data_IF_015055241551
#
_entry.id   IF_015055241551
#
_cell.length_a   1.000
_cell.length_b   1.000
_cell.length_c   1.000
_cell.angle_alpha   90.00
_cell.angle_beta   90.00
_cell.angle_gamma   90.00
#
_symmetry.space_group_name_H-M   'P 1'
#
loop_
_entity.id
_entity.type
_entity.pdbx_description
1 polymer ?
#
# COMPACT_ATOMS: atom_id res chain seq x y z
N UNK A 1 27.71 1.05 -39.98
CA UNK A 1 26.24 1.24 -40.38
C UNK A 1 25.73 0.51 -39.24
N UNK A 2 25.67 0.87 -38.28
CA UNK A 2 24.32 0.21 -37.34
C UNK A 2 23.77 0.93 -36.27
N UNK A 3 23.95 2.34 -35.98
CA UNK A 3 23.19 3.14 -35.07
C UNK A 3 21.98 4.11 -36.04
N UNK A 4 22.07 3.86 -36.76
CA UNK A 4 20.93 4.70 -37.93
C UNK A 4 19.73 3.76 -37.92
N UNK A 5 19.80 2.85 -37.77
CA UNK A 5 18.81 1.61 -38.40
C UNK A 5 17.95 1.43 -36.86
N UNK A 6 18.21 1.77 -35.53
CA UNK A 6 18.08 1.74 -34.27
C UNK A 6 16.91 2.80 -33.91
N UNK A 7 17.76 4.29 -34.41
CA UNK A 7 16.94 5.25 -34.32
C UNK A 7 15.67 5.71 -35.40
N UNK A 8 15.83 4.90 -36.50
CA UNK A 8 14.33 4.64 -37.25
C UNK A 8 13.21 3.96 -36.66
N UNK A 9 13.53 2.66 -36.27
CA UNK A 9 12.92 2.07 -35.42
C UNK A 9 11.98 2.35 -34.45
N UNK A 10 12.78 3.33 -33.67
CA UNK A 10 12.44 3.66 -32.23
C UNK A 10 11.37 5.32 -33.02
N UNK A 11 11.82 6.00 -34.26
CA UNK A 11 10.69 6.45 -34.41
C UNK A 11 9.49 6.29 -35.05
N UNK A 12 9.66 5.09 -35.80
CA UNK A 12 8.63 4.48 -36.44
C UNK A 12 7.77 3.26 -35.14
N UNK A 13 7.91 3.01 -34.12
CA UNK A 13 7.46 2.75 -33.04
C UNK A 13 6.67 4.24 -32.23
N UNK A 14 7.45 4.96 -32.08
CA UNK A 14 6.59 6.27 -31.69
C UNK A 14 5.51 6.65 -32.30
N UNK A 15 5.84 6.92 -33.98
CA UNK A 15 4.97 6.78 -34.58
C UNK A 15 3.44 6.12 -34.87
N UNK A 16 3.81 5.03 -34.89
CA UNK A 16 2.23 3.88 -34.69
C UNK A 16 1.50 3.96 -33.24
N UNK A 17 2.20 4.72 -31.82
CA UNK A 17 1.44 4.98 -30.42
C UNK A 17 0.92 6.23 -31.31
N UNK A 18 1.89 7.05 -31.88
CA UNK A 18 0.29 8.44 -32.08
C UNK A 18 -0.40 7.88 -33.41
N UNK A 19 -0.61 7.19 -33.73
CA UNK A 19 -1.75 7.00 -35.05
C UNK A 19 -2.71 5.89 -34.36
N UNK A 20 -2.39 5.10 -33.56
CA UNK A 20 -3.56 3.97 -32.82
C UNK A 20 -4.77 5.47 -31.49
N UNK A 21 -6.02 5.38 -32.13
CA UNK A 21 -6.59 6.41 -31.83
C UNK A 21 -6.15 6.14 -29.95
N UNK A 22 -6.73 4.76 -29.35
CA UNK A 22 -6.52 4.89 -27.74
C UNK A 22 -5.42 5.04 -27.31
N UNK A 23 -4.38 4.95 -27.69
CA UNK A 23 -2.89 5.55 -27.34
C UNK A 23 -2.57 7.14 -27.14
N UNK A 24 -3.31 7.69 -28.12
CA UNK A 24 -3.35 9.11 -28.11
C UNK A 24 -4.55 9.71 -26.93
N UNK A 25 -5.65 9.30 -26.94
CA UNK A 25 -6.39 9.04 -25.68
C UNK A 25 -5.54 9.43 -24.64
N UNK A 26 -5.27 8.25 -24.24
CA UNK A 26 -4.95 7.79 -23.12
C UNK A 26 -3.32 8.88 -22.58
N UNK A 27 -2.65 8.79 -23.56
CA UNK A 27 -1.23 10.49 -23.69
C UNK A 27 -2.07 11.57 -23.38
N UNK A 28 -2.74 11.81 -24.09
CA UNK A 28 -3.60 13.27 -23.82
C UNK A 28 -4.66 13.52 -22.44
N UNK A 29 -5.40 11.98 -22.24
CA UNK A 29 -5.95 12.04 -20.85
C UNK A 29 -4.32 12.05 -19.72
N UNK A 30 -3.07 11.66 -20.18
CA UNK A 30 -2.41 11.78 -18.59
C UNK A 30 -1.81 13.10 -18.92
N UNK A 31 -1.55 13.99 -20.13
CA UNK A 31 -0.81 15.25 -20.30
C UNK A 31 -1.67 16.36 -20.38
N UNK A 32 -3.43 16.42 -20.55
CA UNK A 32 -4.17 17.59 -20.26
C UNK A 32 -4.84 17.41 -19.23
N UNK A 33 -4.48 16.87 -18.29
CA UNK A 33 -5.34 17.11 -16.86
C UNK A 33 -4.03 17.53 -16.00
N UNK A 34 -4.34 18.65 -15.61
CA UNK A 34 -3.61 19.37 -14.39
C UNK A 34 -1.73 19.10 -14.69
N UNK A 35 -1.04 20.32 -15.01
CA UNK A 35 -0.54 20.71 -14.64
C UNK A 35 0.89 20.11 -14.38
N UNK A 36 1.66 19.93 -15.33
CA UNK A 36 2.89 19.07 -14.89
C UNK A 36 3.72 20.30 -13.90
N UNK A 37 3.80 21.75 -13.75
CA UNK A 37 4.38 22.25 -13.00
C UNK A 37 3.78 22.50 -11.50
N UNK A 38 2.59 22.08 -11.48
CA UNK A 38 2.04 21.95 -9.66
C UNK A 38 2.56 20.99 -9.30
N UNK A 39 2.84 19.61 -9.76
CA UNK A 39 3.55 18.01 -9.73
C UNK A 39 5.10 18.81 -9.43
N UNK A 40 5.58 19.33 -9.87
CA UNK A 40 7.33 19.79 -9.53
C UNK A 40 7.22 20.29 -8.26
N UNK A 41 5.97 20.33 -7.18
CA UNK A 41 6.15 21.53 -6.27
C UNK A 41 6.01 23.18 -6.58
N UNK A 42 5.31 23.79 -7.56
CA UNK A 42 4.61 25.02 -7.82
C UNK A 42 3.03 24.94 -8.16
N UNK A 43 2.47 24.79 -7.17
CA UNK A 43 1.32 25.11 -7.12
C UNK A 43 0.55 25.30 -5.35
N UNK A 44 0.74 27.01 -5.66
CA UNK A 44 -0.09 27.48 -4.36
C UNK A 44 -1.29 26.77 -4.03
N UNK A 45 -2.31 25.67 -4.02
CA UNK A 45 -3.55 26.09 -3.19
C UNK A 45 -3.87 24.69 -2.49
N UNK A 46 -4.41 25.15 -1.17
CA UNK A 46 -4.94 24.09 -0.33
C UNK A 46 -4.06 22.84 0.21
N UNK A 47 -3.66 23.32 1.37
CA UNK A 47 -2.61 21.74 2.03
C UNK A 47 -3.44 20.96 1.96
N UNK A 48 -3.24 19.89 1.15
CA UNK A 48 -3.52 18.28 1.46
C UNK A 48 -1.98 18.02 1.56
N UNK A 49 -1.71 18.05 2.94
CA UNK A 49 0.01 17.62 3.43
C UNK A 49 0.43 16.46 2.79
N UNK A 50 1.32 16.00 1.66
CA UNK A 50 2.21 15.21 1.47
C UNK A 50 3.24 14.81 2.52
N UNK A 51 2.99 13.62 2.67
CA UNK A 51 3.28 12.63 3.86
C UNK A 51 4.84 12.80 3.34
N UNK A 52 5.82 13.07 3.74
CA UNK A 52 7.44 13.20 3.35
C UNK A 52 8.20 12.08 4.14
N UNK A 53 8.78 10.49 3.32
CA UNK A 53 9.11 9.93 4.12
C UNK A 53 10.21 10.86 4.29
N UNK A 54 11.06 9.77 5.13
CA UNK A 54 12.76 10.57 5.38
C UNK A 54 13.56 10.00 4.50
N UNK A 55 14.97 10.75 3.99
CA UNK A 55 15.46 9.58 2.57
C UNK A 55 15.85 8.14 2.72
N UNK A 56 16.35 7.95 4.08
CA UNK A 56 16.54 6.67 4.41
C UNK A 56 15.10 5.89 4.27
N UNK A 57 13.89 6.39 4.62
CA UNK A 57 13.07 5.12 4.59
C UNK A 57 12.78 5.27 2.93
N UNK A 58 12.76 6.31 1.99
CA UNK A 58 12.63 6.02 0.87
C UNK A 58 13.32 4.73 0.22
N UNK A 59 14.75 5.16 0.42
CA UNK A 59 15.84 3.66 -0.16
C UNK A 59 15.57 2.89 0.56
N UNK A 60 15.37 2.54 1.29
CA UNK A 60 14.49 1.16 2.35
C UNK A 60 13.39 0.51 1.15
N UNK A 61 12.30 1.46 1.21
CA UNK A 61 11.45 1.42 -0.15
C UNK A 61 11.77 0.79 -0.95
N UNK A 62 12.49 1.62 -1.87
CA UNK A 62 13.29 1.16 -2.93
C UNK A 62 13.78 -0.15 -2.75
N UNK A 63 14.25 -0.64 -2.10
CA UNK A 63 15.00 -2.28 -1.58
C UNK A 63 13.86 -2.70 -2.11
N UNK A 64 12.80 -2.59 -1.24
CA UNK A 64 12.01 -3.66 -1.00
C UNK A 64 11.10 -4.20 -1.71
N UNK A 65 10.71 -2.97 -2.72
CA UNK A 65 9.83 -2.92 -4.20
C UNK A 65 10.12 -3.53 -4.93
N UNK A 66 12.04 -3.91 -5.17
CA UNK A 66 12.56 -4.92 -5.78
C UNK A 66 12.93 -6.30 -5.49
N UNK A 67 12.35 -6.58 -3.83
CA UNK A 67 12.94 -7.67 -3.22
C UNK A 67 12.08 -9.08 -4.29
N UNK A 68 12.17 -10.44 -4.05
CA UNK A 68 11.75 -11.53 -4.61
C UNK A 68 10.57 -12.36 -3.55
N UNK A 69 9.99 -12.86 -4.15
CA UNK A 69 9.43 -13.44 -3.25
C UNK A 69 9.78 -15.05 -2.80
N UNK A 70 10.75 -15.56 -1.84
CA UNK A 70 11.63 -16.94 -1.79
C UNK A 70 11.08 -17.63 -0.89
N UNK A 71 9.64 -17.21 -0.93
CA UNK A 71 8.93 -18.33 0.51
C UNK A 71 8.94 -17.89 1.78
N UNK A 72 9.27 -17.08 2.07
CA UNK A 72 8.87 -15.88 3.74
C UNK A 72 8.43 -14.76 3.22
N UNK A 73 6.93 -15.15 3.85
CA UNK A 73 5.86 -13.94 3.55
C UNK A 73 6.20 -12.52 4.22
N UNK A 74 6.74 -12.22 5.73
CA UNK A 74 7.25 -11.20 6.13
C UNK A 74 8.85 -11.25 6.26
N UNK A 75 9.38 -10.03 5.50
CA UNK A 75 10.67 -9.86 5.77
C UNK A 75 10.71 -8.94 7.36
N UNK A 76 11.38 -8.67 7.99
CA UNK A 76 11.99 -7.65 9.06
C UNK A 76 12.90 -7.07 8.33
N UNK A 77 12.34 -5.82 8.48
CA UNK A 77 13.20 -4.62 7.52
C UNK A 77 14.24 -3.91 8.46
N UNK A 78 13.93 -3.94 9.77
CA UNK A 78 14.97 -3.50 10.70
C UNK A 78 14.83 -3.83 12.01
N UNK A 79 15.23 -3.95 13.59
CA UNK A 79 15.15 -5.04 14.52
C UNK A 79 14.04 -4.16 15.52
N UNK A 80 13.67 -2.55 14.87
CA UNK A 80 12.93 -2.04 15.48
C UNK A 80 11.95 -1.06 14.82
N UNK A 81 11.31 -0.67 15.17
CA UNK A 81 10.55 0.93 14.41
C UNK A 81 11.58 2.13 14.41
N UNK A 82 11.73 2.51 13.48
CA UNK A 82 13.17 4.00 13.47
C UNK A 82 11.80 5.52 13.34
N UNK A 83 11.43 5.71 14.45
CA UNK A 83 10.54 6.89 14.53
C UNK A 83 11.65 7.87 15.00
N UNK A 84 11.27 9.02 14.87
CA UNK A 84 11.94 9.86 15.55
C UNK A 84 10.95 10.65 16.78
N UNK A 85 11.68 11.27 17.61
CA UNK A 85 11.00 11.43 19.27
C UNK A 85 9.61 12.52 18.59
N UNK A 86 9.98 13.48 17.39
CA UNK A 86 8.78 14.28 16.62
C UNK A 86 7.81 13.22 16.70
N UNK A 87 7.92 12.69 15.60
CA UNK A 87 7.11 11.68 15.41
C UNK A 87 5.97 10.76 16.54
N UNK A 88 6.99 10.15 17.72
CA UNK A 88 5.89 9.77 18.79
C UNK A 88 5.01 10.74 19.67
N UNK A 89 5.70 12.22 19.41
CA UNK A 89 4.83 12.76 20.54
C UNK A 89 3.51 12.84 20.48
N UNK A 90 2.88 12.94 21.62
CA UNK A 90 1.32 13.03 21.93
C UNK A 90 0.48 14.18 22.17
N UNK A 91 1.24 14.97 21.52
CA UNK A 91 1.08 16.75 21.64
C UNK A 91 -0.61 16.83 20.79
N UNK A 92 -0.90 16.12 20.02
CA UNK A 92 -1.95 15.52 18.80
C UNK A 92 -3.06 15.04 19.38
N UNK A 93 -2.68 14.37 20.44
CA UNK A 93 -3.26 12.56 20.90
C UNK A 93 -3.18 11.68 19.71
N UNK A 94 -4.72 10.89 19.67
CA UNK A 94 -4.48 10.06 18.65
C UNK A 94 -5.47 10.56 17.44
N UNK A 95 -4.58 10.17 16.22
CA UNK A 95 -4.73 10.73 14.85
C UNK A 95 -4.80 9.55 13.68
N UNK A 96 -5.53 9.87 12.84
CA UNK A 96 -4.87 9.42 11.28
C UNK A 96 -4.66 10.09 10.57
N UNK A 97 -3.99 9.48 9.15
CA UNK A 97 -3.76 10.54 8.12
C UNK A 97 -3.39 9.71 6.80
N UNK A 98 -4.11 9.91 5.86
CA UNK A 98 -3.92 9.39 4.84
C UNK A 98 -3.64 10.53 3.44
N UNK A 99 -2.32 9.75 2.71
CA UNK A 99 -1.67 10.22 2.02
C UNK A 99 -2.44 10.51 0.60
N UNK A 100 -2.55 11.35 -0.35
CA UNK A 100 -3.47 11.50 -1.69
C UNK A 100 -3.05 10.36 -2.48
N UNK A 101 -3.99 9.56 -3.08
CA UNK A 101 -3.53 9.06 -4.33
C UNK A 101 -2.79 9.82 -5.01
N UNK A 102 -2.10 8.79 -5.36
CA UNK A 102 -0.96 9.37 -6.82
C UNK A 102 -1.83 9.71 -8.78
N UNK A 103 -0.50 9.77 -9.17
CA UNK A 103 -1.47 9.99 -10.28
C UNK A 103 -2.09 9.08 -11.54
N UNK A 104 -2.11 7.73 -10.17
CA UNK A 104 -2.38 6.66 -10.65
C UNK A 104 -3.68 5.96 -10.43
N UNK A 105 -4.19 7.28 -9.50
CA UNK A 105 -4.81 6.93 -8.14
C UNK A 105 -4.77 5.63 -7.33
N UNK A 106 -3.21 5.41 -7.33
CA UNK A 106 -2.60 4.26 -6.51
C UNK A 106 -2.61 5.20 -4.61
N UNK A 107 -3.35 4.08 -3.27
CA UNK A 107 -2.84 4.72 -2.43
C UNK A 107 -1.05 4.94 -2.17
N UNK A 108 -1.24 5.84 -1.40
CA UNK A 108 0.11 6.13 -0.68
C UNK A 108 0.32 5.76 0.82
N UNK A 109 1.55 6.64 1.39
CA UNK A 109 1.62 6.61 2.90
C UNK A 109 0.34 6.61 3.68
N UNK A 110 -0.19 5.97 4.58
CA UNK A 110 -1.01 6.18 5.56
C UNK A 110 -0.36 6.06 6.84
N UNK A 111 -0.58 7.39 7.82
CA UNK A 111 -0.19 7.59 9.17
C UNK A 111 -1.43 7.23 10.09
N UNK A 112 -1.00 6.96 11.71
CA UNK A 112 -1.95 7.49 12.66
C UNK A 112 -0.98 7.53 13.94
N UNK A 113 -1.38 7.82 14.82
CA UNK A 113 -1.04 7.99 16.18
C UNK A 113 -2.36 7.06 16.69
N UNK A 114 -2.37 5.71 16.81
CA UNK A 114 -3.24 4.79 17.27
C UNK A 114 -3.56 4.95 18.84
N UNK A 115 -4.86 4.98 19.51
CA UNK A 115 -5.08 5.09 20.52
C UNK A 115 -6.28 4.60 20.91
N UNK A 116 -7.16 3.96 21.96
CA UNK A 116 -8.77 3.76 22.33
C UNK A 116 -10.02 4.78 21.55
N UNK A 117 -9.37 6.48 21.50
CA UNK A 117 -10.37 6.96 21.21
C UNK A 117 -10.75 7.12 19.90
N UNK A 118 -9.81 6.98 19.00
CA UNK A 118 -10.42 6.07 17.74
C UNK A 118 -10.49 4.87 17.23
N UNK A 119 -10.83 4.09 18.05
CA UNK A 119 -10.91 2.75 17.89
C UNK A 119 -12.85 2.75 17.65
N UNK A 120 -13.40 2.14 16.83
CA UNK A 120 -14.52 2.24 16.44
C UNK A 120 -15.12 1.04 17.69
N UNK A 121 -16.61 1.86 18.24
CA UNK A 121 -17.20 1.93 18.85
C UNK A 121 -18.41 1.00 18.43
N UNK A 122 -19.23 1.06 17.01
CA UNK A 122 -19.77 0.47 16.23
C UNK A 122 -19.19 -0.65 15.63
N UNK A 123 -20.36 -1.76 14.61
CA UNK A 123 -19.37 -3.19 14.26
C UNK A 123 -19.80 -2.30 12.62
N UNK A 124 -18.13 -2.73 12.00
CA UNK A 124 -18.27 -2.54 10.73
C UNK A 124 -19.07 -2.56 9.79
N UNK A 125 -19.55 -1.92 8.87
CA UNK A 125 -20.18 -2.67 7.51
C UNK A 125 -19.23 -2.97 7.05
N UNK A 126 -20.05 -4.41 6.70
CA UNK A 126 -19.09 -5.57 5.48
C UNK A 126 -18.95 -4.99 4.28
N UNK A 127 -19.94 -4.32 3.50
CA UNK A 127 -19.92 -3.46 2.52
C UNK A 127 -18.87 -2.36 2.17
N UNK A 128 -17.52 -2.76 1.36
CA UNK A 128 -16.59 -1.87 1.01
C UNK A 128 -17.05 -1.55 -0.65
N UNK A 129 -17.37 0.39 -0.31
CA UNK A 129 -17.47 0.60 -1.89
C UNK A 129 -16.50 1.15 -2.86
N UNK A 130 -15.19 1.37 -2.25
CA UNK A 130 -14.30 1.37 -3.10
C UNK A 130 -13.44 0.20 -4.61
N UNK A 131 -13.23 0.30 -5.37
CA UNK A 131 -12.87 -0.63 -6.05
C UNK A 131 -11.12 -0.18 -6.66
N UNK A 132 -10.11 -0.03 -5.61
CA UNK A 132 -8.87 0.09 -5.48
C UNK A 132 -7.82 -0.31 -7.13
N UNK A 133 -6.71 0.26 -7.49
CA UNK A 133 -6.32 -0.46 -8.84
C UNK A 133 -5.77 -1.97 -8.88
N UNK A 134 -5.86 -1.96 -10.28
CA UNK A 134 -5.43 -3.44 -10.31
C UNK A 134 -6.34 -4.26 -9.80
N UNK A 135 -7.48 -4.33 -9.23
CA UNK A 135 -8.60 -4.83 -8.56
C UNK A 135 -9.42 -6.07 -9.60
N UNK A 136 -8.86 -6.94 -10.10
CA UNK A 136 -9.59 -7.98 -11.12
C UNK A 136 -9.35 -9.47 -10.36
N UNK A 137 -10.27 -9.70 -9.21
CA UNK A 137 -10.68 -10.65 -8.46
C UNK A 137 -11.55 -12.00 -9.04
N UNK A 138 -11.07 -12.95 -8.83
CA UNK A 138 -11.37 -14.18 -8.87
C UNK A 138 -11.85 -14.94 -7.67
N UNK A 139 -12.57 -16.18 -8.07
CA UNK A 139 -12.93 -17.05 -6.99
C UNK A 139 -11.63 -18.36 -6.95
N UNK A 140 -10.97 -18.35 -5.58
CA UNK A 140 -9.98 -19.47 -5.04
C UNK A 140 -10.38 -20.31 -3.86
N UNK A 141 -9.55 -21.46 -4.00
CA UNK A 141 -9.90 -22.38 -3.00
C UNK A 141 -8.47 -21.69 -2.08
N UNK A 142 -9.07 -21.27 -0.56
CA UNK A 142 -8.30 -21.44 0.09
C UNK A 142 -8.60 -22.51 1.56
N UNK A 143 -7.40 -22.75 1.77
CA UNK A 143 -7.64 -23.74 2.66
C UNK A 143 -8.97 -24.96 2.93
N UNK A 144 -9.26 -25.52 1.63
CA UNK A 144 -10.00 -26.19 0.87
C UNK A 144 -11.27 -25.39 0.96
N UNK A 145 -11.34 -24.04 1.12
CA UNK A 145 -12.72 -23.50 1.18
C UNK A 145 -12.58 -22.41 -0.08
N UNK A 146 -13.82 -22.22 -0.41
CA UNK A 146 -14.31 -21.10 -1.70
C UNK A 146 -13.51 -19.92 -1.08
N UNK A 147 -13.24 -19.03 -1.70
CA UNK A 147 -12.77 -17.81 -1.40
C UNK A 147 -12.19 -17.01 -2.34
N UNK A 148 -11.86 -15.71 -2.38
CA UNK A 148 -11.40 -14.80 -3.66
C UNK A 148 -10.07 -14.75 -2.89
N UNK A 149 -9.20 -14.30 -4.79
CA UNK A 149 -8.11 -13.90 -4.09
C UNK A 149 -7.59 -12.93 -3.87
N UNK A 150 -8.17 -11.62 -4.02
CA UNK A 150 -8.08 -10.38 -3.76
C UNK A 150 -8.70 -9.70 -3.16
N UNK A 151 -8.70 -9.32 -1.80
CA UNK A 151 -9.68 -8.21 -0.66
C UNK A 151 -9.61 -6.92 -1.18
N UNK A 152 -10.00 -5.97 -0.88
CA UNK A 152 -10.41 -4.77 -0.66
C UNK A 152 -8.91 -4.15 0.76
N UNK A 153 -8.04 -4.08 0.47
CA UNK A 153 -7.31 -4.76 1.76
C UNK A 153 -7.11 -2.95 2.52
N UNK A 154 -7.10 -2.51 3.68
CA UNK A 154 -7.36 -1.65 4.59
C UNK A 154 -5.68 -1.36 4.54
N UNK A 155 -4.96 -0.04 4.50
CA UNK A 155 -3.82 -0.17 4.96
C UNK A 155 -3.74 0.24 6.58
N UNK A 156 -4.57 0.92 7.07
CA UNK A 156 -4.89 0.95 8.52
C UNK A 156 -6.37 0.62 8.46
N UNK A 157 -6.61 -1.06 9.34
CA UNK A 157 -7.39 -1.80 9.85
C UNK A 157 -8.79 -1.16 10.23
N UNK A 158 -10.37 -1.18 10.01
CA UNK A 158 -11.12 -0.31 10.81
C UNK A 158 -11.04 -0.63 12.55
N UNK A 159 -10.43 -1.83 12.67
CA UNK A 159 -10.77 -1.54 13.98
C UNK A 159 -9.66 -0.58 14.50
N UNK A 160 -8.81 -0.25 14.19
CA UNK A 160 -8.08 0.53 14.62
C UNK A 160 -8.26 2.30 14.84
N UNK A 161 -8.89 2.11 13.80
CA UNK A 161 -9.41 3.76 13.40
C UNK A 161 -10.73 4.31 13.08
N UNK A 162 -11.98 3.25 12.91
CA UNK A 162 -12.71 3.46 12.51
C UNK A 162 -13.15 3.04 10.96
N UNK A 163 -12.13 4.32 9.68
CA UNK A 163 -12.05 4.25 8.61
C UNK A 163 -12.52 3.10 7.95
N UNK A 164 -13.36 2.64 7.28
CA UNK A 164 -14.36 1.27 6.66
C UNK A 164 -14.23 1.72 5.10
N UNK A 165 -14.74 2.44 4.36
CA UNK A 165 -14.50 2.73 2.77
C UNK A 165 -13.83 3.81 1.98
N UNK A 166 -12.73 3.96 2.77
CA UNK A 166 -11.83 5.81 2.33
C UNK A 166 -11.03 5.18 1.26
N UNK A 167 -11.14 5.71 -0.03
CA UNK A 167 -10.46 4.97 -1.05
C UNK A 167 -9.26 5.73 -0.93
N UNK A 168 -7.96 6.25 -0.23
CA UNK A 168 -7.26 6.79 0.06
C UNK A 168 -6.58 5.23 1.16
N UNK A 169 -7.36 4.88 1.79
CA UNK A 169 -6.90 3.24 2.99
C UNK A 169 -7.09 2.36 2.21
N UNK A 170 -7.45 1.76 0.92
CA UNK A 170 -8.17 0.76 0.41
C UNK A 170 -7.24 0.35 -1.15
N UNK A 171 -6.45 -0.67 -0.98
CA UNK A 171 -5.51 -1.49 -1.89
C UNK A 171 -6.07 -2.72 -2.39
N UNK A 172 -5.70 -3.41 -3.52
CA UNK A 172 -5.65 -4.71 -3.64
C UNK A 172 -4.68 -5.24 -3.14
N UNK A 173 -5.23 -5.92 -2.48
CA UNK A 173 -4.12 -7.22 -1.68
C UNK A 173 -4.48 -8.86 -1.78
N UNK A 174 -4.03 -9.41 -1.70
CA UNK A 174 -4.00 -10.90 -1.72
C UNK A 174 -4.64 -11.32 -0.26
N UNK A 175 -5.36 -12.73 -0.57
CA UNK A 175 -6.17 -13.25 0.62
C UNK A 175 -4.87 -13.29 1.86
N UNK A 176 -3.43 -14.19 0.99
CA UNK A 176 -2.35 -13.92 1.90
C UNK A 176 -1.88 -12.88 2.54
N UNK A 177 -1.58 -11.82 2.00
CA UNK A 177 -0.99 -10.76 2.33
C UNK A 177 -2.63 -10.10 3.90
N UNK A 178 -3.58 -10.18 3.44
CA UNK A 178 -4.57 -9.48 4.10
C UNK A 178 -4.97 -10.20 5.30
N UNK A 179 -5.02 -11.65 5.44
CA UNK A 179 -5.34 -12.92 6.23
C UNK A 179 -4.67 -13.51 6.74
N UNK A 180 -4.73 -14.25 7.82
CA UNK A 180 -3.71 -15.35 8.38
C UNK A 180 -3.82 -17.07 7.22
N UNK A 181 -3.08 -17.49 6.66
CA UNK A 181 -3.59 -18.54 5.42
C UNK A 181 -3.19 -19.71 5.77
N UNK A 182 -1.88 -19.41 6.19
CA UNK A 182 -0.85 -21.13 7.12
C UNK A 182 -0.53 -20.92 8.15
N UNK A 183 0.53 -19.98 7.90
CA UNK A 183 1.07 -19.22 9.55
C UNK A 183 0.45 -17.99 9.88
N UNK A 184 -0.13 -18.10 11.22
CA UNK A 184 -0.77 -16.59 11.69
C UNK A 184 0.44 -15.49 11.70
N UNK A 185 1.67 -15.79 11.85
CA UNK A 185 2.41 -14.63 11.71
C UNK A 185 2.89 -14.09 10.60
N UNK A 186 2.01 -14.53 9.58
CA UNK A 186 2.04 -14.29 7.97
C UNK A 186 1.70 -12.97 7.50
N UNK A 187 0.38 -12.53 8.12
CA UNK A 187 -0.83 -11.70 7.34
C UNK A 187 -0.20 -10.41 8.24
N UNK A 188 -1.14 -9.18 7.62
CA UNK A 188 -1.15 -7.95 8.38
C UNK A 188 -2.22 -8.07 9.03
N UNK A 189 -3.02 -8.53 9.46
CA UNK A 189 -3.96 -8.89 10.40
C UNK A 189 -3.58 -9.48 11.91
N UNK A 190 -2.47 -10.34 12.01
CA UNK A 190 -1.30 -10.63 13.00
C UNK A 190 -0.89 -9.56 13.86
N UNK A 191 -0.28 -8.34 13.00
CA UNK A 191 0.25 -7.24 13.42
C UNK A 191 -0.75 -6.21 13.58
N UNK A 192 -2.15 -6.19 13.29
CA UNK A 192 -3.04 -5.19 13.67
C UNK A 192 -3.91 -6.08 14.80
N UNK A 193 -3.74 -6.70 14.69
CA UNK A 193 -4.45 -7.58 15.99
C UNK A 193 -3.49 -7.46 17.04
N UNK A 194 -2.47 -7.81 17.33
CA UNK A 194 -1.30 -7.52 18.43
C UNK A 194 -1.28 -6.05 18.71
N UNK A 195 -1.31 -4.83 17.73
CA UNK A 195 -1.65 -3.41 17.93
C UNK A 195 -2.69 -3.38 18.69
N UNK A 196 -4.03 -3.77 18.23
CA UNK A 196 -5.26 -3.43 18.56
C UNK A 196 -5.22 -4.52 20.44
N UNK A 197 -4.92 -5.34 20.46
CA UNK A 197 -4.62 -5.94 21.78
C UNK A 197 -4.11 -5.07 22.38
N UNK A 198 -2.89 -4.42 22.35
CA UNK A 198 -1.83 -3.93 23.53
C UNK A 198 -2.62 -2.60 23.65
N UNK A 199 -3.68 -1.82 22.69
CA UNK A 199 -4.12 -0.50 22.84
C UNK A 199 -5.08 -0.64 24.06
N UNK A 200 -6.52 -2.05 23.26
CA UNK A 200 -7.21 -2.31 24.24
C UNK A 200 -6.60 -2.62 26.07
N UNK A 201 -5.61 -3.01 25.85
CA UNK A 201 -5.62 -3.57 27.45
C UNK A 201 -4.48 -2.66 28.29
N UNK A 202 -3.82 -1.41 27.68
CA UNK A 202 -3.15 -0.80 28.30
C UNK A 202 -3.71 0.72 28.05
N UNK A 203 -4.91 1.26 27.29
CA UNK A 203 -5.39 2.32 26.88
C UNK A 203 -3.50 3.56 26.36
N UNK A 204 -2.70 2.57 25.86
CA UNK A 204 -1.55 3.62 25.72
C UNK A 204 -1.81 3.39 24.14
N UNK A 205 -0.55 4.66 23.70
CA UNK A 205 -0.58 4.80 22.11
C UNK A 205 0.51 4.08 21.52
N UNK A 206 0.22 3.94 19.70
CA UNK A 206 1.09 3.17 19.06
C UNK A 206 1.10 4.61 17.67
N UNK A 207 2.31 4.99 17.48
CA UNK A 207 2.63 5.32 16.52
C UNK A 207 2.80 4.19 15.43
N UNK A 208 1.63 4.60 14.21
CA UNK A 208 1.46 3.17 13.03
C UNK A 208 2.24 4.15 11.94
N UNK A 209 2.96 3.40 10.80
CA UNK A 209 2.87 3.86 9.55
C UNK A 209 2.88 2.68 8.72
N UNK A 210 1.98 2.63 7.64
CA UNK A 210 1.94 1.56 6.18
C UNK A 210 2.13 2.19 5.34
N UNK A 211 3.12 1.56 4.52
CA UNK A 211 3.71 2.23 3.56
C UNK A 211 3.14 1.23 2.05
N UNK A 212 2.95 1.22 0.81
CA UNK A 212 2.12 -0.24 0.33
C UNK A 212 3.29 0.69 -0.75
N UNK A 213 3.85 -0.35 -1.39
CA UNK A 213 4.99 -0.57 -2.39
C UNK A 213 5.08 -0.98 -3.84
N UNK A 214 4.31 0.13 -4.51
CA UNK A 214 4.18 -0.38 -6.08
C UNK A 214 5.62 0.33 -6.99
N UNK A 215 6.10 -0.65 -7.84
CA UNK A 215 7.19 -0.83 -8.88
C UNK A 215 6.66 0.53 -10.03
N UNK A 216 7.65 1.19 -10.12
CA UNK A 216 6.78 1.79 -11.45
C UNK A 216 5.09 2.32 -12.00
N UNK A 217 4.61 1.69 -12.49
CA UNK A 217 3.54 2.45 -13.05
C UNK A 217 2.51 1.14 -13.14
N UNK A 218 3.13 -0.03 -11.85
CA UNK A 218 2.19 -1.04 -11.55
C UNK A 218 0.61 -0.62 -10.90
N UNK A 219 -0.22 -1.22 -11.09
CA UNK A 219 -1.14 -0.82 -10.41
C UNK A 219 -1.90 -2.02 -9.45
N UNK A 220 -1.20 -2.74 -9.35
CA UNK A 220 -0.89 -3.34 -7.76
C UNK A 220 0.29 -3.61 -7.19
N UNK A 221 0.46 -3.35 -5.74
CA UNK A 221 1.77 -2.98 -5.27
C UNK A 221 2.58 -4.46 -4.63
N UNK A 222 3.48 -4.38 -4.45
CA UNK A 222 4.51 -5.53 -4.52
C UNK A 222 4.30 -6.07 -3.14
N UNK A 223 3.59 -5.10 -2.20
CA UNK A 223 4.10 -5.47 -0.74
C UNK A 223 3.76 -4.25 0.31
N UNK A 224 3.24 -4.54 1.43
CA UNK A 224 3.39 -3.93 2.65
C UNK A 224 4.69 -3.15 3.42
N UNK A 225 5.04 -2.20 3.30
CA UNK A 225 5.67 -2.19 5.13
C UNK A 225 4.94 -1.62 5.84
N UNK A 226 5.04 -2.09 6.82
CA UNK A 226 4.28 -1.50 8.06
C UNK A 226 5.63 -1.37 9.36
N UNK A 227 5.84 -0.35 10.36
CA UNK A 227 6.28 0.45 10.94
C UNK A 227 5.12 0.61 11.92
N UNK A 228 5.45 0.25 13.41
CA UNK A 228 4.44 0.18 14.63
C UNK A 228 6.07 0.38 15.79
N UNK A 229 5.43 1.57 17.07
CA UNK A 229 5.73 1.63 18.31
C UNK A 229 4.90 1.95 19.17
N UNK A 230 4.98 1.29 20.37
CA UNK A 230 4.29 2.10 21.67
C UNK A 230 5.37 3.16 21.90
N UNK A 231 4.65 4.24 22.94
CA UNK A 231 4.59 5.51 22.94
C UNK A 231 4.70 5.30 24.32
N UNK A 232 4.43 4.84 25.43
CA UNK A 232 4.45 5.12 26.64
C UNK A 232 5.58 4.35 27.05
N UNK A 233 5.55 3.19 26.76
CA UNK A 233 6.58 1.94 26.97
C UNK A 233 7.15 1.31 25.45
N UNK A 234 8.14 0.23 25.97
CA UNK A 234 8.52 -0.25 24.49
C UNK A 234 8.16 -1.85 24.33
N UNK A 235 6.70 -2.34 24.77
CA UNK A 235 6.24 -3.43 24.43
C UNK A 235 5.76 -4.04 22.56
N UNK A 236 5.43 -2.73 21.77
CA UNK A 236 5.50 -2.62 20.79
C UNK A 236 6.56 -1.99 19.94
N UNK A 237 7.15 -2.62 19.40
CA UNK A 237 8.22 -1.81 18.01
C UNK A 237 8.25 -3.18 17.27
N UNK A 238 7.92 -2.69 16.02
CA UNK A 238 8.32 -3.52 14.67
C UNK A 238 8.30 -2.74 13.17
N UNK A 239 9.06 -3.21 12.63
CA UNK A 239 9.67 -2.38 11.49
C UNK A 239 9.60 -4.09 10.51
N UNK A 240 8.32 -4.10 9.06
CA UNK A 240 7.97 -5.48 8.56
C UNK A 240 7.80 -4.99 7.67
N UNK A 241 7.95 -6.15 6.25
CA UNK A 241 7.21 -5.56 5.25
C UNK A 241 6.71 -7.46 4.57
N UNK A 242 5.84 -7.14 4.12
CA UNK A 242 4.77 -7.87 4.19
C UNK A 242 4.43 -7.97 2.26
N UNK A 243 4.72 -9.31 1.83
CA UNK A 243 4.64 -9.69 0.00
C UNK A 243 3.12 -9.60 -0.22
N UNK A 244 2.76 -8.89 -1.13
CA UNK A 244 1.41 -9.13 -2.16
C UNK A 244 1.35 -10.35 -2.94
N UNK A 245 1.82 -11.28 -2.45
CA UNK A 245 1.79 -12.76 -3.34
C UNK A 245 0.37 -13.66 -2.75
N UNK A 246 0.41 -14.62 -3.17
CA UNK A 246 -1.08 -15.64 -3.24
C UNK A 246 -0.19 -17.13 -3.58
N UNK A 247 0.22 -17.71 -2.52
CA UNK A 247 0.59 -19.47 -3.06
C UNK A 247 -0.47 -20.00 -3.85
N UNK A 248 0.19 -20.39 -4.53
CA UNK A 248 -0.40 -20.78 -6.26
C UNK A 248 -1.00 -20.32 -6.88
N UNK A 249 -0.27 -18.90 -7.03
CA UNK A 249 -0.84 -17.94 -7.84
C UNK A 249 0.17 -16.99 -8.27
N UNK A 250 0.33 -17.30 -9.80
CA UNK A 250 0.79 -15.80 -10.18
C UNK A 250 0.47 -14.48 -10.62
N UNK A 251 1.19 -13.32 -10.03
CA UNK A 251 0.17 -11.80 -10.05
C UNK A 251 1.17 -11.21 -11.22
N UNK A 252 0.13 -10.49 -12.43
CA UNK A 252 0.78 -9.63 -12.84
C UNK A 252 0.44 -8.07 -11.76
N UNK A 253 1.54 -7.26 -11.53
CA UNK A 253 1.35 -6.86 -10.54
C UNK A 253 1.04 -5.30 -11.48
N UNK A 254 1.35 -4.94 -12.82
CA UNK A 254 1.02 -4.16 -13.96
C UNK A 254 -0.40 -3.95 -13.82
N UNK A 255 -1.38 -5.10 -14.15
CA UNK A 255 -2.60 -4.96 -14.62
C UNK A 255 -3.71 -5.78 -13.58
N UNK A 256 -3.17 -6.35 -12.58
CA UNK A 256 -3.93 -7.09 -11.42
C UNK A 256 -4.47 -8.43 -12.44
N UNK A 257 -3.70 -9.03 -13.37
CA UNK A 257 -4.16 -9.88 -13.78
C UNK A 257 -3.55 -11.26 -13.02
N UNK A 258 -4.48 -12.69 -13.01
CA UNK A 258 -3.51 -13.63 -12.02
C UNK A 258 -3.46 -15.22 -13.27
N UNK A 259 -2.98 -16.00 -13.09
CA UNK A 259 -3.03 -17.08 -13.76
C UNK A 259 -2.51 -18.17 -12.34
N UNK A 260 -3.09 -19.38 -12.13
CA UNK A 260 -3.15 -20.68 -11.20
C UNK A 260 -1.71 -21.03 -11.33
N UNK A 261 -0.55 -21.25 -10.61
CA UNK A 261 0.52 -22.30 -10.96
C UNK A 261 0.11 -23.58 -11.14
N UNK A 262 0.66 -24.32 -11.81
CA UNK A 262 0.46 -25.52 -12.27
C UNK A 262 1.38 -26.65 -11.08
#
# INVERSE_FOLDING_TARGET
MKKNKFFTVMIIFLSIIFVQPRSRQFLVSVFTHNDFASQIGISNSTEEKIIILSPENKKINQELVNKKFEGQQVIQVNDHAQFTPEELSLSKNSWQSFSPLDYLNRVQVANAMLGKEIMPTVQRDERLTVTPTGFRNKKIIINGKDGYLFNRCHLIGYQLTGENSNPKNLMTGTQNLNANFEDEKSSMVYYENMVAHYIRLTNHHVRYRVSPLFKNVEMVARGIRIEAQSVEDNQISFDIYIFNVQPGYKINYLTGHSVKEN
#
